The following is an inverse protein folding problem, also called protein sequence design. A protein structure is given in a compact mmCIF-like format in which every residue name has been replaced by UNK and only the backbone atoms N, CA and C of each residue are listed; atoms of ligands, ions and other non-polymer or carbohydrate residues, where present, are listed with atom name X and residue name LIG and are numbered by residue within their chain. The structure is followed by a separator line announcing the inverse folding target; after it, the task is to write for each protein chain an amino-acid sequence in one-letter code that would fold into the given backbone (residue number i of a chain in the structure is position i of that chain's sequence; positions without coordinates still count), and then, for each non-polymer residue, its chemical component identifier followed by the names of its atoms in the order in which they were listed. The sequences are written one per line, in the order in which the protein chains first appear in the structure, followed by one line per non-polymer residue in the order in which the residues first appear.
data_IF_052006340288
#
_entry.id   IF_052006340288
#
_cell.length_a   1.000
_cell.length_b   1.000
_cell.length_c   1.000
_cell.angle_alpha   90.00
_cell.angle_beta   90.00
_cell.angle_gamma   90.00
#
_symmetry.space_group_name_H-M   'P 1'
#
loop_
_entity.id
_entity.type
_entity.pdbx_description
1 polymer ?
#
# COMPACT_ATOMS: atom_id res chain seq x y z
N UNK A 1 24.00 16.90 7.33
CA UNK A 1 23.05 16.97 8.54
C UNK A 1 22.77 15.25 8.27
N UNK A 2 22.68 14.41 8.98
CA UNK A 2 22.61 13.57 9.66
C UNK A 2 20.68 12.99 10.03
N UNK A 3 19.84 13.11 9.57
CA UNK A 3 18.55 12.67 10.36
C UNK A 3 18.35 11.11 10.92
N UNK A 4 18.94 10.97 12.25
CA UNK A 4 19.13 9.95 12.25
C UNK A 4 17.32 9.54 12.39
N UNK A 5 17.28 8.05 11.86
CA UNK A 5 15.24 7.53 12.02
C UNK A 5 15.40 7.30 13.00
N UNK A 6 14.46 8.19 14.08
CA UNK A 6 13.88 7.66 15.18
C UNK A 6 12.47 6.67 15.01
N UNK A 7 12.64 6.01 15.84
CA UNK A 7 11.40 5.42 16.41
C UNK A 7 10.38 5.88 16.24
N UNK A 8 9.42 5.35 16.53
CA UNK A 8 7.54 6.28 16.67
C UNK A 8 7.66 6.68 18.07
N UNK A 9 7.85 5.82 18.99
CA UNK A 9 8.12 6.48 20.39
C UNK A 9 8.95 7.57 20.64
N UNK A 10 10.19 7.39 20.28
CA UNK A 10 10.81 8.61 20.18
C UNK A 10 10.48 9.99 19.71
N UNK A 11 9.57 9.94 18.20
CA UNK A 11 8.82 10.72 17.41
C UNK A 11 7.98 11.37 18.63
N UNK A 12 7.39 10.60 19.31
CA UNK A 12 6.03 10.86 20.22
C UNK A 12 6.44 11.88 21.61
N UNK A 13 7.47 10.84 21.92
CA UNK A 13 8.33 11.75 23.09
C UNK A 13 8.95 13.04 22.65
N UNK A 14 9.69 13.16 21.51
CA UNK A 14 10.00 14.70 21.10
C UNK A 14 9.26 15.70 20.95
N UNK A 15 7.53 15.42 20.10
CA UNK A 15 6.81 15.74 20.04
C UNK A 15 6.17 16.19 21.66
N UNK A 16 5.75 15.25 22.32
CA UNK A 16 5.77 15.65 23.34
C UNK A 16 6.33 16.48 24.68
N UNK A 17 7.58 16.84 24.41
CA UNK A 17 8.84 17.63 25.10
C UNK A 17 8.48 18.90 24.24
N UNK A 18 8.25 18.70 23.15
CA UNK A 18 8.47 19.94 22.13
C UNK A 18 6.80 21.01 22.54
N UNK A 19 5.75 20.77 22.44
CA UNK A 19 4.39 21.22 23.46
C UNK A 19 4.72 21.71 24.82
N UNK A 20 5.42 21.56 25.51
CA UNK A 20 5.55 21.51 27.27
C UNK A 20 7.00 22.93 27.08
N UNK A 21 7.17 23.24 25.71
CA UNK A 21 8.54 24.68 26.32
C UNK A 21 7.27 25.84 25.94
N UNK A 22 8.27 26.51 26.74
CA UNK A 22 7.68 28.32 26.64
C UNK A 22 7.67 29.06 25.21
N UNK A 23 8.18 28.14 24.00
CA UNK A 23 8.30 29.12 22.81
C UNK A 23 6.97 28.01 22.15
N UNK A 24 6.25 26.76 22.53
CA UNK A 24 5.58 26.58 21.54
C UNK A 24 4.21 27.55 22.88
N UNK A 25 4.05 27.85 24.26
CA UNK A 25 3.08 27.90 24.71
C UNK A 25 2.99 29.59 24.38
N UNK A 26 4.15 30.32 23.97
CA UNK A 26 3.97 31.92 23.01
C UNK A 26 3.55 31.68 21.93
N UNK A 27 3.46 30.77 21.48
CA UNK A 27 3.14 30.73 19.52
C UNK A 27 1.54 30.36 19.91
N UNK A 28 1.10 29.90 20.63
CA UNK A 28 -0.09 29.41 20.98
C UNK A 28 -0.95 30.52 21.76
N UNK A 29 -0.83 31.44 22.53
CA UNK A 29 -1.62 32.35 23.45
C UNK A 29 -0.56 33.76 22.40
N UNK A 30 -0.19 33.53 21.52
CA UNK A 30 0.07 34.43 20.37
C UNK A 30 -0.76 34.54 19.17
N UNK A 31 -1.54 33.65 19.14
CA UNK A 31 -2.27 33.10 17.77
C UNK A 31 -3.56 34.24 17.38
N UNK A 32 -4.40 34.37 18.84
CA UNK A 32 -5.58 35.86 18.67
C UNK A 32 -4.64 36.51 17.93
N UNK A 33 -3.56 37.30 18.35
CA UNK A 33 -2.95 38.56 17.86
C UNK A 33 -2.48 38.62 15.95
N UNK A 34 -3.11 37.52 15.46
CA UNK A 34 -2.21 37.57 14.11
C UNK A 34 -3.50 37.72 12.97
N UNK A 35 -4.59 37.64 13.53
CA UNK A 35 -6.04 37.62 12.81
C UNK A 35 -6.40 39.29 12.94
N UNK A 36 -6.17 39.86 11.48
CA UNK A 36 -6.67 41.22 11.29
C UNK A 36 -7.94 40.89 11.03
N UNK A 37 -8.83 41.30 11.14
CA UNK A 37 -10.44 41.14 11.16
C UNK A 37 -10.48 41.42 9.21
N UNK A 38 -11.30 40.62 8.73
CA UNK A 38 -11.14 40.80 7.19
C UNK A 38 -12.80 42.05 7.52
N UNK A 39 -12.43 43.19 6.91
CA UNK A 39 -13.47 44.26 6.79
C UNK A 39 -14.73 44.03 5.64
N UNK A 40 -15.96 43.87 5.41
CA UNK A 40 -16.10 43.22 4.48
C UNK A 40 -16.85 44.53 3.97
N UNK A 41 -16.82 44.86 2.56
CA UNK A 41 -17.17 45.40 1.27
C UNK A 41 -18.64 46.04 1.58
N UNK A 42 -19.00 47.09 1.27
CA UNK A 42 -20.61 47.28 1.54
C UNK A 42 -21.45 46.62 0.24
N UNK A 43 -23.08 45.74 1.02
CA UNK A 43 -23.26 45.44 -0.48
C UNK A 43 -23.88 46.70 -1.41
N UNK A 44 -23.57 45.85 -2.44
CA UNK A 44 -24.56 46.93 -3.74
C UNK A 44 -25.75 46.81 -4.47
N UNK A 45 -26.69 47.24 -4.21
CA UNK A 45 -28.26 47.08 -4.40
C UNK A 45 -28.48 46.59 -6.13
N UNK A 46 -29.90 45.62 -6.23
CA UNK A 46 -30.00 45.19 -7.68
C UNK A 46 -30.13 46.62 -8.55
N UNK A 47 -30.21 45.79 -10.09
CA UNK A 47 -30.63 46.47 -11.17
C UNK A 47 -30.58 45.92 -12.47
N UNK A 48 -30.83 45.45 -13.11
CA UNK A 48 -31.22 45.50 -14.67
C UNK A 48 -30.11 45.62 -15.88
N UNK A 49 -30.31 44.70 -16.95
CA UNK A 49 -31.32 44.17 -17.33
C UNK A 49 -30.71 43.50 -19.02
N UNK A 50 -31.17 42.69 -19.44
CA UNK A 50 -31.17 41.79 -20.68
C UNK A 50 -31.14 42.43 -22.02
N UNK A 51 -30.15 42.02 -22.85
CA UNK A 51 -30.86 41.03 -24.22
C UNK A 51 -30.50 40.28 -25.05
N UNK A 52 -31.28 39.08 -25.72
CA UNK A 52 -31.15 38.32 -26.67
C UNK A 52 -30.49 38.45 -28.21
N UNK A 53 -29.81 37.37 -28.51
CA UNK A 53 -29.84 37.21 -30.03
C UNK A 53 -29.94 35.79 -30.58
N UNK A 54 -30.46 35.64 -31.84
CA UNK A 54 -31.10 34.28 -31.67
C UNK A 54 -30.33 33.06 -32.60
N UNK A 55 -30.63 31.64 -32.54
CA UNK A 55 -30.76 30.87 -33.51
C UNK A 55 -30.45 30.80 -35.05
N UNK A 56 -30.14 30.39 -35.96
CA UNK A 56 -30.89 30.03 -37.37
C UNK A 56 -29.91 28.88 -37.57
N UNK A 57 -30.29 28.16 -38.69
CA UNK A 57 -30.18 26.64 -39.32
C UNK A 57 -29.06 26.12 -39.96
N UNK A 58 -28.96 24.70 -39.94
CA UNK A 58 -27.69 23.87 -40.85
C UNK A 58 -28.26 23.14 -42.14
N UNK A 59 -27.69 23.22 -43.35
CA UNK A 59 -26.92 21.33 -43.08
C UNK A 59 -25.45 21.17 -44.27
N UNK A 60 -25.36 20.34 -44.86
CA UNK A 60 -24.40 19.00 -44.43
C UNK A 60 -23.91 18.77 -45.88
N UNK A 61 -22.59 17.47 -46.55
CA UNK A 61 -22.32 16.59 -45.67
C UNK A 61 -21.01 16.06 -45.94
N UNK A 62 -20.27 14.72 -45.62
CA UNK A 62 -19.83 13.96 -45.33
C UNK A 62 -18.36 13.87 -46.05
N UNK A 63 -17.24 13.29 -45.66
CA UNK A 63 -16.17 12.38 -46.39
C UNK A 63 -14.56 13.37 -46.24
N UNK A 64 -13.43 12.70 -45.70
CA UNK A 64 -12.90 11.18 -45.33
C UNK A 64 -12.37 10.82 -44.50
N UNK A 65 -11.29 9.85 -44.39
CA UNK A 65 -10.49 9.14 -43.39
C UNK A 65 -9.33 10.06 -43.42
N UNK A 66 -8.62 9.21 -42.06
CA UNK A 66 -7.46 9.48 -42.00
C UNK A 66 -7.06 8.49 -40.70
N UNK A 67 -5.73 7.48 -40.71
CA UNK A 67 -5.52 6.19 -39.57
C UNK A 67 -4.51 7.19 -37.78
N UNK A 68 -4.94 6.50 -37.18
CA UNK A 68 -3.89 6.83 -35.91
C UNK A 68 -2.64 6.56 -36.07
N UNK A 69 -1.89 7.65 -36.01
CA UNK A 69 -0.59 8.35 -35.58
C UNK A 69 -0.09 7.54 -34.45
N UNK A 70 1.27 6.89 -33.95
CA UNK A 70 1.50 6.46 -33.09
C UNK A 70 1.86 7.52 -31.83
N UNK A 71 1.62 8.21 -31.03
CA UNK A 71 2.13 9.53 -29.81
C UNK A 71 3.10 8.35 -28.94
N UNK A 72 4.33 8.99 -29.72
CA UNK A 72 5.23 8.61 -28.79
C UNK A 72 5.85 9.53 -27.89
N UNK A 73 5.63 8.72 -27.24
CA UNK A 73 6.80 9.21 -25.39
C UNK A 73 6.08 10.13 -24.48
N UNK A 74 5.05 10.26 -23.92
CA UNK A 74 4.66 10.90 -22.90
C UNK A 74 6.06 10.71 -21.56
N UNK A 75 6.96 11.34 -21.93
CA UNK A 75 7.98 11.40 -20.73
C UNK A 75 7.56 12.19 -19.73
N UNK A 76 7.59 11.21 -18.36
CA UNK A 76 7.32 11.13 -17.03
C UNK A 76 7.61 12.40 -16.74
N UNK A 77 7.12 13.74 -16.40
CA UNK A 77 7.58 14.55 -16.14
C UNK A 77 7.48 14.76 -14.48
N UNK A 78 9.07 14.88 -14.22
CA UNK A 78 9.30 14.73 -12.80
C UNK A 78 8.66 15.77 -11.86
N UNK A 79 7.69 15.02 -11.07
CA UNK A 79 6.56 16.00 -10.29
C UNK A 79 7.55 16.68 -9.21
N UNK A 80 7.14 18.19 -9.29
CA UNK A 80 7.63 19.27 -8.98
C UNK A 80 7.74 18.82 -7.33
N UNK A 81 8.44 18.93 -6.31
CA UNK A 81 8.51 18.85 -4.95
C UNK A 81 6.96 19.89 -4.81
N UNK A 82 5.94 19.24 -4.32
CA UNK A 82 4.96 19.88 -3.84
C UNK A 82 5.51 21.03 -3.09
N UNK A 83 5.31 22.06 -3.29
CA UNK A 83 5.44 23.63 -2.66
C UNK A 83 4.54 23.72 -0.86
N UNK A 84 5.10 22.99 0.14
CA UNK A 84 4.21 23.23 1.07
C UNK A 84 3.70 24.33 1.73
N UNK A 85 4.04 25.29 1.45
CA UNK A 85 3.78 26.79 1.48
C UNK A 85 2.03 26.72 0.61
N UNK A 86 1.99 26.56 -0.38
CA UNK A 86 0.89 26.58 -1.10
C UNK A 86 -0.14 25.31 -0.41
N UNK A 87 0.18 24.39 0.07
CA UNK A 87 -0.64 23.63 1.01
C UNK A 87 -1.51 24.34 2.14
N UNK A 88 -0.61 25.59 2.86
CA UNK A 88 -0.77 26.25 3.91
C UNK A 88 -1.83 27.29 3.31
N UNK A 89 -2.00 27.64 2.19
CA UNK A 89 -2.88 28.40 1.60
C UNK A 89 -3.99 28.14 0.89
N UNK A 90 -3.93 26.77 0.64
CA UNK A 90 -5.46 26.08 0.70
C UNK A 90 -6.31 25.54 0.50
N UNK A 91 -7.29 26.33 1.08
CA UNK A 91 -8.76 25.98 1.62
C UNK A 91 -8.99 24.37 1.93
N UNK A 92 -9.11 24.31 3.22
CA UNK A 92 -9.56 23.09 3.61
C UNK A 92 -10.46 21.71 2.91
N UNK A 93 -11.25 22.02 2.64
CA UNK A 93 -12.13 21.31 1.72
C UNK A 93 -11.72 21.19 0.19
N UNK A 94 -10.85 21.74 -0.28
CA UNK A 94 -9.84 21.91 -1.49
C UNK A 94 -8.96 20.96 -1.19
N UNK A 95 -7.73 20.40 -0.37
CA UNK A 95 -6.78 20.10 0.43
C UNK A 95 -7.21 18.27 0.85
N UNK A 96 -9.06 18.40 1.08
CA UNK A 96 -9.19 17.16 1.25
C UNK A 96 -9.54 16.54 0.14
N UNK A 97 -10.44 17.11 -0.84
CA UNK A 97 -10.61 16.64 -2.06
C UNK A 97 -9.56 16.74 -2.93
N UNK A 98 -8.41 16.92 -2.78
CA UNK A 98 -6.98 16.61 -3.92
C UNK A 98 -6.79 15.81 -3.08
N UNK A 99 -6.58 15.07 -1.48
CA UNK A 99 -6.28 14.32 -1.06
C UNK A 99 -6.75 13.06 -1.43
N UNK A 100 -8.35 13.02 -1.04
CA UNK A 100 -8.86 11.92 -1.86
C UNK A 100 -8.96 11.13 -3.15
N UNK A 101 -8.54 12.42 -3.66
CA UNK A 101 -8.39 12.15 -5.43
C UNK A 101 -7.06 11.76 -5.67
N UNK A 102 -6.22 12.20 -5.03
CA UNK A 102 -4.27 11.38 -4.30
C UNK A 102 -3.96 10.25 -4.17
N UNK A 103 -5.56 9.48 -2.87
CA UNK A 103 -5.55 8.15 -2.55
C UNK A 103 -5.24 6.93 -3.84
N UNK A 104 -4.89 6.61 -3.27
CA UNK A 104 -4.74 5.11 -4.76
C UNK A 104 -5.82 4.79 -4.25
N UNK A 105 -6.60 3.79 -5.31
CA UNK A 105 -7.66 3.61 -5.19
C UNK A 105 -7.21 2.12 -4.56
N UNK A 106 -8.72 2.04 -3.45
CA UNK A 106 -8.98 0.85 -2.73
C UNK A 106 -8.20 -0.56 -3.09
N UNK A 107 -7.63 -1.45 -2.16
CA UNK A 107 -6.96 -2.34 -2.77
C UNK A 107 -8.17 -3.59 -2.98
N UNK A 108 -8.40 -4.67 -4.60
CA UNK A 108 -9.73 -4.77 -4.70
C UNK A 108 -9.26 -5.60 -3.17
N UNK A 109 -10.93 -6.34 -3.09
CA UNK A 109 -11.17 -6.42 -2.07
C UNK A 109 -10.93 -8.03 -1.54
N UNK A 110 -9.57 -8.64 -0.55
CA UNK A 110 -9.20 -9.69 -0.66
C UNK A 110 -10.03 -10.67 -0.08
N UNK A 111 -10.58 -11.84 -0.67
CA UNK A 111 -10.88 -12.73 -0.38
C UNK A 111 -10.49 -13.34 1.37
N UNK A 112 -11.61 -13.30 2.56
CA UNK A 112 -10.82 -13.61 3.44
C UNK A 112 -10.23 -15.28 3.26
N UNK A 113 -9.38 -15.05 3.68
CA UNK A 113 -8.98 -17.28 4.39
C UNK A 113 -10.06 -17.13 5.02
N UNK A 114 -10.36 -19.21 4.42
CA UNK A 114 -11.33 -19.55 5.29
C UNK A 114 -10.77 -20.34 6.41
N UNK A 115 -11.70 -19.87 7.58
CA UNK A 115 -11.25 -19.83 9.09
C UNK A 115 -10.58 -21.16 9.55
N UNK A 116 -10.30 -21.17 10.48
CA UNK A 116 -9.32 -22.59 11.65
C UNK A 116 -9.73 -23.70 10.71
N UNK A 117 -11.11 -23.37 10.47
CA UNK A 117 -11.13 -25.27 9.97
C UNK A 117 -10.64 -25.17 8.95
N UNK A 118 -10.74 -24.65 8.12
CA UNK A 118 -9.94 -24.37 6.97
C UNK A 118 -8.81 -24.77 6.67
N UNK A 119 -8.31 -23.97 7.87
CA UNK A 119 -6.44 -24.78 7.94
C UNK A 119 -6.07 -25.99 8.17
N UNK A 120 -7.17 -26.75 8.68
CA UNK A 120 -6.96 -28.00 8.74
C UNK A 120 -7.29 -28.90 7.50
N UNK A 121 -8.43 -28.87 6.69
CA UNK A 121 -8.92 -28.74 5.59
C UNK A 121 -8.15 -29.34 4.62
N UNK A 122 -8.22 -30.47 3.36
CA UNK A 122 -7.25 -30.82 2.78
C UNK A 122 -7.65 -29.51 1.65
N UNK A 123 -6.70 -29.07 1.13
CA UNK A 123 -6.59 -27.80 0.04
C UNK A 123 -7.24 -28.18 -1.60
N UNK A 124 -7.51 -29.10 -1.78
CA UNK A 124 -8.02 -29.63 -2.52
C UNK A 124 -9.83 -28.82 -2.42
N UNK A 125 -9.99 -28.77 -1.55
CA UNK A 125 -11.57 -28.40 -0.99
C UNK A 125 -11.20 -27.05 -1.63
N UNK A 126 -10.24 -26.50 -2.02
CA UNK A 126 -10.44 -24.75 -1.56
C UNK A 126 -9.87 -24.75 -3.39
N UNK A 127 -9.82 -25.69 -4.57
CA UNK A 127 -9.43 -25.96 -5.30
C UNK A 127 -10.21 -24.68 -6.50
N UNK A 128 -11.70 -24.36 -6.25
CA UNK A 128 -12.62 -23.75 -6.95
C UNK A 128 -12.15 -22.20 -6.68
N UNK A 129 -11.23 -21.51 -5.82
CA UNK A 129 -10.77 -20.30 -5.70
C UNK A 129 -10.09 -20.13 -6.96
N UNK A 130 -9.34 -20.88 -7.54
CA UNK A 130 -8.49 -21.20 -8.67
C UNK A 130 -9.13 -20.21 -10.14
N UNK A 131 -10.27 -20.31 -10.17
CA UNK A 131 -11.01 -20.08 -11.61
C UNK A 131 -10.99 -18.11 -12.21
N UNK A 132 -9.74 -18.04 -12.45
CA UNK A 132 -10.04 -16.78 -13.30
C UNK A 132 -9.13 -15.93 -12.46
N UNK A 133 -7.99 -16.48 -11.75
CA UNK A 133 -6.63 -15.52 -11.28
C UNK A 133 -5.56 -15.27 -11.91
N UNK A 134 -5.51 -14.15 -11.72
CA UNK A 134 -4.15 -13.42 -12.85
C UNK A 134 -3.16 -13.76 -12.23
N UNK A 135 -2.24 -14.02 -12.53
CA UNK A 135 -0.39 -14.18 -11.57
C UNK A 135 0.07 -12.97 -10.60
N UNK A 136 0.67 -13.36 -9.79
CA UNK A 136 0.67 -12.40 -9.08
C UNK A 136 2.40 -11.78 -8.60
N UNK A 137 2.64 -11.10 -8.60
CA UNK A 137 3.86 -10.52 -8.28
C UNK A 137 4.49 -11.27 -6.75
N UNK A 138 5.77 -11.80 -6.64
CA UNK A 138 6.28 -12.50 -5.62
C UNK A 138 6.22 -11.75 -4.39
N UNK A 139 5.89 -10.33 -3.81
CA UNK A 139 5.56 -9.62 -3.22
C UNK A 139 4.25 -10.25 -2.41
N UNK A 140 3.14 -9.54 -3.50
CA UNK A 140 1.98 -9.89 -3.11
C UNK A 140 1.72 -11.24 -2.77
N UNK A 141 2.59 -12.25 -3.49
CA UNK A 141 2.18 -13.68 -2.73
C UNK A 141 2.32 -14.04 -1.14
N UNK A 142 4.01 -13.17 -1.17
CA UNK A 142 4.75 -13.29 -0.01
C UNK A 142 3.25 -12.56 0.99
N UNK A 143 2.75 -11.67 0.57
CA UNK A 143 1.51 -11.15 1.60
C UNK A 143 0.65 -12.05 1.98
N UNK A 144 0.32 -12.56 1.23
CA UNK A 144 -0.75 -13.92 1.25
C UNK A 144 -0.18 -15.18 2.25
N UNK A 145 1.06 -15.14 2.05
CA UNK A 145 1.78 -16.10 2.81
C UNK A 145 1.90 -15.98 4.12
N UNK A 146 2.53 -14.27 4.49
CA UNK A 146 2.40 -13.49 5.93
C UNK A 146 0.76 -14.29 6.70
N UNK A 147 0.07 -13.48 5.91
CA UNK A 147 -1.50 -13.79 6.31
C UNK A 147 -1.79 -14.99 6.91
N UNK A 148 -1.63 -16.32 6.07
CA UNK A 148 -1.46 -17.58 6.24
C UNK A 148 -0.68 -17.93 7.76
N UNK A 149 0.23 -17.45 7.82
CA UNK A 149 1.02 -17.58 9.37
C UNK A 149 0.26 -17.18 10.25
N UNK A 150 0.23 -15.71 10.34
CA UNK A 150 -0.88 -14.94 11.49
C UNK A 150 -2.02 -15.79 11.48
N UNK A 151 -2.68 -16.04 10.71
CA UNK A 151 -4.11 -16.45 11.07
C UNK A 151 -4.39 -18.09 11.19
N UNK A 152 -3.35 -18.74 10.84
CA UNK A 152 -3.52 -20.04 10.57
C UNK A 152 -2.81 -20.25 11.64
N UNK A 153 -1.39 -19.80 11.70
CA UNK A 153 -0.14 -20.00 12.74
C UNK A 153 1.21 -20.60 11.97
N UNK A 154 1.94 -20.24 12.35
CA UNK A 154 3.47 -20.73 12.20
C UNK A 154 3.84 -22.07 12.88
N UNK A 155 4.83 -23.22 12.27
CA UNK A 155 5.35 -24.14 12.65
C UNK A 155 7.18 -24.04 12.40
N UNK A 156 7.52 -24.69 13.38
CA UNK A 156 9.33 -25.44 13.03
C UNK A 156 9.19 -27.09 13.35
N UNK A 157 8.80 -27.58 14.34
CA UNK A 157 8.72 -28.86 14.56
C UNK A 157 7.36 -29.50 14.94
N UNK A 158 7.12 -30.88 14.57
CA UNK A 158 8.18 -31.42 13.56
C UNK A 158 8.26 -30.78 12.11
N UNK A 159 8.92 -30.98 11.36
CA UNK A 159 9.42 -29.94 9.97
C UNK A 159 8.21 -31.14 8.71
N UNK A 160 7.04 -30.35 8.85
CA UNK A 160 6.37 -30.57 7.75
C UNK A 160 5.88 -29.28 6.72
N UNK A 161 5.39 -29.00 5.53
CA UNK A 161 4.42 -28.24 5.22
C UNK A 161 3.41 -27.81 6.28
N UNK A 162 2.99 -28.07 6.70
CA UNK A 162 1.44 -28.43 7.75
C UNK A 162 1.28 -29.30 8.94
N UNK A 163 1.07 -28.59 9.90
CA UNK A 163 0.64 -29.51 10.95
C UNK A 163 -0.61 -29.91 11.14
N UNK A 164 -1.00 -30.86 12.38
CA UNK A 164 -2.68 -31.59 12.65
C UNK A 164 -3.61 -30.24 12.95
N UNK A 165 -2.91 -29.05 13.37
CA UNK A 165 -3.50 -27.74 13.93
C UNK A 165 -4.02 -26.59 13.34
N UNK A 166 -3.46 -27.33 11.32
CA UNK A 166 -3.27 -26.24 10.41
C UNK A 166 -1.84 -25.07 10.33
N UNK A 167 -1.33 -25.20 11.59
CA UNK A 167 -0.18 -24.42 11.31
C UNK A 167 0.95 -24.66 10.54
N UNK A 168 1.53 -23.96 9.67
CA UNK A 168 2.68 -23.67 8.24
C UNK A 168 3.75 -23.48 8.34
N UNK A 169 4.36 -24.36 7.88
CA UNK A 169 6.42 -23.47 7.60
C UNK A 169 6.06 -22.33 6.73
N UNK A 170 7.07 -21.76 6.74
CA UNK A 170 7.41 -20.77 5.22
C UNK A 170 7.01 -21.56 3.85
N UNK A 171 7.55 -22.17 3.86
CA UNK A 171 7.35 -22.74 2.72
C UNK A 171 5.75 -23.88 2.47
N UNK A 172 5.35 -23.98 3.64
CA UNK A 172 3.87 -24.58 3.39
C UNK A 172 2.84 -23.23 3.38
N UNK A 173 3.44 -22.24 4.13
CA UNK A 173 2.54 -20.91 3.81
C UNK A 173 2.48 -20.72 2.23
N UNK A 174 3.76 -20.80 1.70
CA UNK A 174 3.38 -20.15 0.09
C UNK A 174 2.91 -21.16 -0.88
N UNK A 175 2.87 -22.44 -0.69
CA UNK A 175 2.48 -23.70 -1.24
C UNK A 175 0.92 -23.90 -1.06
N UNK A 176 0.31 -23.41 0.33
CA UNK A 176 -0.96 -22.61 0.80
C UNK A 176 -1.91 -21.65 -0.07
N UNK A 177 -0.98 -20.18 0.12
CA UNK A 177 -1.28 -19.41 -0.94
C UNK A 177 -1.26 -19.29 -2.28
N UNK A 178 -0.70 -20.48 -3.08
CA UNK A 178 -1.19 -20.71 -4.41
C UNK A 178 -2.29 -22.06 -4.08
N UNK A 179 -2.63 -22.92 -3.66
CA UNK A 179 -3.56 -23.60 -3.51
C UNK A 179 -4.97 -23.06 -3.24
N UNK A 180 -4.54 -21.73 -2.23
CA UNK A 180 -5.83 -21.10 -2.27
C UNK A 180 -6.37 -20.23 -3.80
N UNK A 181 -5.35 -20.01 -4.69
CA UNK A 181 -5.61 -19.39 -5.69
C UNK A 181 -4.80 -17.76 -6.16
N UNK A 182 -4.13 -18.11 -5.53
CA UNK A 182 -2.83 -16.78 -5.27
C UNK A 182 -1.66 -17.17 -5.82
N UNK A 183 -1.19 -16.75 -7.20
CA UNK A 183 -0.59 -16.95 -7.65
C UNK A 183 0.27 -17.88 -8.17
N UNK A 184 0.80 -18.36 -9.63
CA UNK A 184 0.96 -19.52 -9.90
C UNK A 184 2.29 -20.70 -9.35
N UNK A 185 2.93 -21.67 -9.34
CA UNK A 185 4.19 -22.36 -9.22
C UNK A 185 5.18 -21.29 -9.22
N UNK A 186 5.09 -20.58 -10.64
CA UNK A 186 6.48 -19.92 -11.16
C UNK A 186 6.35 -18.37 -9.86
N UNK A 187 5.12 -18.15 -9.38
CA UNK A 187 5.38 -17.33 -8.62
C UNK A 187 6.00 -17.36 -6.92
N UNK A 188 5.37 -19.00 -6.63
CA UNK A 188 5.82 -19.70 -5.63
C UNK A 188 7.37 -19.66 -5.54
N UNK A 189 8.09 -19.91 -6.24
CA UNK A 189 9.41 -20.21 -7.17
C UNK A 189 10.72 -18.78 -6.98
N UNK A 190 9.85 -17.74 -7.52
CA UNK A 190 10.35 -16.69 -7.30
C UNK A 190 10.04 -15.68 -5.81
N UNK A 191 9.05 -16.14 -5.10
CA UNK A 191 9.02 -15.71 -3.93
C UNK A 191 10.12 -16.97 -3.01
N UNK A 192 10.28 -17.68 -3.20
CA UNK A 192 11.53 -18.66 -2.96
C UNK A 192 12.65 -17.90 -2.83
N UNK A 193 13.03 -17.59 -3.84
CA UNK A 193 14.28 -17.07 -4.67
C UNK A 193 14.57 -15.45 -3.63
N UNK A 194 13.30 -14.60 -4.01
CA UNK A 194 13.41 -13.58 -2.26
C UNK A 194 13.71 -13.91 -1.43
N UNK A 195 12.82 -14.88 -0.57
CA UNK A 195 13.33 -15.48 0.66
C UNK A 195 14.71 -15.89 0.78
N UNK A 196 15.36 -16.52 -0.54
CA UNK A 196 16.56 -16.79 -0.28
C UNK A 196 17.69 -15.76 -0.10
N UNK A 197 17.85 -14.77 -1.00
CA UNK A 197 17.90 -13.33 -1.16
C UNK A 197 18.32 -13.04 0.31
N UNK A 198 17.17 -12.63 1.01
CA UNK A 198 16.62 -11.99 2.03
C UNK A 198 17.55 -12.85 3.39
N UNK A 199 17.44 -14.26 3.20
CA UNK A 199 18.10 -14.95 4.32
C UNK A 199 19.90 -14.81 3.84
N UNK A 200 20.51 -14.81 2.93
CA UNK A 200 21.71 -14.30 2.98
C UNK A 200 22.24 -13.25 3.42
N UNK A 201 20.80 -12.32 2.41
CA UNK A 201 21.78 -10.64 3.20
C UNK A 201 21.58 -10.75 5.19
N UNK A 202 20.71 -11.42 5.59
CA UNK A 202 20.80 -11.71 6.83
C UNK A 202 21.89 -13.09 7.48
N UNK A 203 23.32 -13.28 6.25
CA UNK A 203 24.02 -13.81 6.57
C UNK A 203 23.92 -15.41 7.12
N UNK A 204 22.84 -15.81 6.16
CA UNK A 204 22.39 -17.16 6.26
C UNK A 204 22.47 -17.84 5.22
N UNK A 205 23.47 -18.90 4.94
CA UNK A 205 23.73 -19.76 3.56
C UNK A 205 23.37 -20.65 3.30
N UNK A 206 22.37 -21.22 4.04
CA UNK A 206 21.15 -22.52 3.86
C UNK A 206 19.89 -21.69 2.47
N UNK A 207 19.25 -23.48 2.74
CA UNK A 207 17.56 -22.94 2.34
C UNK A 207 16.88 -22.59 3.31
N UNK A 208 15.81 -22.28 3.14
CA UNK A 208 14.29 -21.90 4.02
C UNK A 208 14.20 -23.31 4.98
N UNK A 209 14.44 -24.55 4.31
CA UNK A 209 13.63 -25.54 5.76
C UNK A 209 14.98 -26.11 6.58
N UNK A 210 16.22 -25.55 6.17
CA UNK A 210 16.83 -25.72 7.45
C UNK A 210 16.55 -24.43 7.92
N UNK A 211 16.88 -23.23 7.80
CA UNK A 211 16.48 -21.65 8.66
C UNK A 211 15.41 -21.97 9.33
N UNK A 212 13.89 -22.36 9.32
CA UNK A 212 12.61 -22.62 9.82
C UNK A 212 12.88 -23.59 10.80
N UNK A 213 14.13 -24.49 11.13
CA UNK A 213 13.77 -25.58 11.37
C UNK A 213 15.00 -25.32 12.43
N UNK A 214 16.07 -24.18 12.65
CA UNK A 214 16.92 -23.63 13.82
C UNK A 214 16.30 -23.70 15.21
N UNK A 215 16.88 -24.43 16.11
CA UNK A 215 16.65 -24.28 17.66
C UNK A 215 16.41 -22.57 17.83
N UNK A 216 15.44 -22.75 18.94
CA UNK A 216 14.99 -21.03 19.02
C UNK A 216 14.31 -20.33 17.89
N UNK A 217 14.00 -20.83 17.14
CA UNK A 217 13.28 -20.36 15.86
C UNK A 217 11.90 -19.73 16.33
N UNK A 218 11.39 -18.21 16.33
CA UNK A 218 10.24 -17.86 16.60
C UNK A 218 9.11 -17.81 15.84
N UNK A 219 7.81 -17.95 15.52
CA UNK A 219 6.74 -16.84 14.72
C UNK A 219 7.28 -15.89 14.52
N UNK A 220 7.75 -14.61 15.07
CA UNK A 220 8.06 -13.51 14.95
C UNK A 220 9.36 -13.63 14.48
N UNK A 221 10.39 -14.17 14.48
CA UNK A 221 11.28 -14.54 13.15
C UNK A 221 10.90 -14.74 12.14
N UNK A 222 9.74 -15.68 11.92
CA UNK A 222 9.23 -15.90 10.43
C UNK A 222 8.90 -14.84 9.55
N UNK A 223 7.74 -14.02 10.88
CA UNK A 223 6.50 -13.09 10.25
C UNK A 223 7.72 -12.13 10.06
N UNK A 224 9.15 -11.49 10.51
CA UNK A 224 10.21 -10.42 10.09
C UNK A 224 10.79 -11.12 9.23
N UNK A 225 11.27 -11.81 9.04
CA UNK A 225 11.49 -12.81 7.50
C UNK A 225 11.10 -11.90 6.27
N UNK A 226 9.46 -12.53 6.15
CA UNK A 226 8.44 -12.64 5.09
C UNK A 226 8.21 -10.79 5.00
N UNK A 227 8.34 -10.09 6.20
CA UNK A 227 7.74 -8.68 5.93
C UNK A 227 9.29 -7.84 5.43
N UNK A 228 10.72 -8.52 5.96
CA UNK A 228 11.56 -7.93 5.31
C UNK A 228 11.78 -8.36 3.70
N UNK A 229 11.60 -9.43 3.13
CA UNK A 229 11.35 -10.18 2.23
C UNK A 229 10.34 -9.33 0.99
N UNK A 230 9.21 -9.23 2.04
CA UNK A 230 7.87 -8.62 0.83
C UNK A 230 8.77 -6.89 0.69
N UNK A 231 9.14 -5.99 1.62
CA UNK A 231 9.73 -5.02 1.88
C UNK A 231 10.73 -4.81 0.17
N UNK A 232 11.60 -5.89 0.47
CA UNK A 232 12.67 -6.11 -0.50
C UNK A 232 12.17 -6.16 -1.83
N UNK A 233 11.18 -7.25 -2.10
CA UNK A 233 10.92 -7.69 -3.48
C UNK A 233 9.81 -6.31 -3.80
N UNK A 234 9.13 -5.43 -2.82
CA UNK A 234 8.06 -4.27 -3.60
C UNK A 234 9.03 -3.18 -4.35
N UNK A 235 9.96 -2.83 -3.19
CA UNK A 235 11.18 -2.17 -3.59
C UNK A 235 11.76 -2.28 -4.83
N UNK A 236 12.16 -3.62 -5.46
CA UNK A 236 12.45 -3.98 -6.47
C UNK A 236 11.27 -4.09 -7.63
N UNK A 237 10.41 -4.12 -7.82
CA UNK A 237 9.24 -4.13 -8.48
C UNK A 237 8.61 -5.59 -8.56
N UNK A 238 9.27 -6.43 -7.45
CA UNK A 238 8.37 -7.64 -7.79
C UNK A 238 7.47 -7.87 -6.61
#
# INVERSE_FOLDING_TARGET
METAQLTPDQLDAQASQLHATDAWQRIVTGWDRTVEEPVRPPATPDGEESPSVPNDEAPPPVLDGEAPSPVLGREAQPVPPADWRNLLSMPVDRLIDESLRTLPAPPPRERPLPGRLGAVLPERLHAWRRIGQPDLRPSTHLGHARRILTEWGWQNTPYRLRNARGARCLCGAMLTAHRLGYGSLDTVDRAGAWLITELRSQGWTGLIGPWNREPGRTAADALALIDATITRASLAGH
#
